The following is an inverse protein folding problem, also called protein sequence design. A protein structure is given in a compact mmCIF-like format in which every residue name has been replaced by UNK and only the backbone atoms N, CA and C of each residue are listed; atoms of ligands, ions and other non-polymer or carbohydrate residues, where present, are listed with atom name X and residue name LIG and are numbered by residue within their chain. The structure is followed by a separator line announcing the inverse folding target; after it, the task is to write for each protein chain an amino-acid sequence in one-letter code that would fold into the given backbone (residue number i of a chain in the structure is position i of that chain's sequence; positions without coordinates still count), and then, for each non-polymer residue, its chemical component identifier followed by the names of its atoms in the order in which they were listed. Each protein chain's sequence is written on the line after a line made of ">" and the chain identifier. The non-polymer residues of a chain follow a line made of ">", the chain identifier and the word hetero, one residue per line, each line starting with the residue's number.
data_IF_850751779859
#
_entry.id   IF_850751779859
#
_cell.length_a   1.000
_cell.length_b   1.000
_cell.length_c   1.000
_cell.angle_alpha   90.00
_cell.angle_beta   90.00
_cell.angle_gamma   90.00
#
_symmetry.space_group_name_H-M   'P 1'
#
loop_
_entity.id
_entity.type
_entity.pdbx_description
1 polymer ?
#
# COMPACT_ATOMS: atom_id res chain seq x y z
N UNK A 1 -6.36 2.59 -18.12
CA UNK A 1 -6.36 2.68 -16.66
C UNK A 1 -8.01 1.95 -16.09
N UNK A 2 -7.45 0.43 -15.40
CA UNK A 2 -8.79 0.07 -14.32
C UNK A 2 -8.56 0.74 -13.11
N UNK A 3 -9.42 1.17 -12.97
CA UNK A 3 -9.68 2.12 -11.80
C UNK A 3 -10.27 0.45 -10.69
N UNK A 4 -9.57 0.38 -9.70
CA UNK A 4 -10.28 -1.28 -8.31
C UNK A 4 -10.31 -0.32 -6.90
N UNK A 5 -11.81 -0.80 -6.45
CA UNK A 5 -11.67 -0.57 -4.86
C UNK A 5 -12.93 -0.93 -4.75
N UNK A 6 -13.12 -1.27 -3.23
CA UNK A 6 -14.68 -1.90 -2.93
C UNK A 6 -16.24 -1.03 -3.28
N UNK A 7 -15.92 0.73 -3.29
CA UNK A 7 -17.15 1.58 -3.71
C UNK A 7 -16.75 1.68 -5.24
N UNK A 8 -18.20 1.34 -5.82
CA UNK A 8 -18.00 1.88 -7.31
C UNK A 8 -18.28 2.97 -7.61
N UNK A 9 -19.38 3.80 -6.63
CA UNK A 9 -19.49 4.90 -6.43
C UNK A 9 -17.86 5.51 -6.78
N UNK A 10 -17.52 5.97 -5.38
CA UNK A 10 -16.49 6.32 -5.48
C UNK A 10 -15.63 6.17 -6.88
N UNK A 11 -15.08 4.90 -7.41
CA UNK A 11 -14.62 4.75 -8.44
C UNK A 11 -15.14 5.64 -10.05
N UNK A 12 -16.24 5.73 -9.97
CA UNK A 12 -17.11 6.40 -10.91
C UNK A 12 -16.52 7.75 -10.88
N UNK A 13 -17.04 8.49 -9.95
CA UNK A 13 -16.39 9.87 -9.53
C UNK A 13 -14.68 10.12 -9.98
N UNK A 14 -14.04 8.96 -9.61
CA UNK A 14 -12.58 9.06 -9.73
C UNK A 14 -13.07 9.47 -11.24
N UNK A 15 -13.15 8.21 -11.96
CA UNK A 15 -13.05 8.03 -13.47
C UNK A 15 -13.46 9.35 -14.15
N UNK A 16 -14.42 10.13 -13.55
CA UNK A 16 -15.19 11.21 -14.56
C UNK A 16 -14.21 12.16 -14.09
N UNK A 17 -13.32 12.32 -12.97
CA UNK A 17 -11.84 13.71 -12.74
C UNK A 17 -10.68 12.85 -14.06
N UNK A 18 -10.42 11.98 -14.42
CA UNK A 18 -9.12 11.63 -15.29
C UNK A 18 -9.65 12.58 -16.91
N UNK A 19 -8.13 13.20 -17.13
CA UNK A 19 -8.14 13.74 -18.57
C UNK A 19 -8.59 12.98 -19.39
N UNK A 20 -8.69 11.23 -19.68
CA UNK A 20 -9.06 10.75 -20.55
C UNK A 20 -10.41 10.18 -19.71
N UNK A 21 -11.51 10.27 -19.57
CA UNK A 21 -12.20 9.40 -18.93
C UNK A 21 -12.95 7.83 -19.78
N UNK A 22 -12.73 7.91 -20.97
CA UNK A 22 -13.04 7.09 -22.06
C UNK A 22 -12.17 6.18 -21.49
N UNK A 23 -10.66 6.27 -21.30
CA UNK A 23 -9.74 5.09 -21.50
C UNK A 23 -9.56 4.98 -19.79
N UNK A 24 -10.04 4.81 -18.78
CA UNK A 24 -10.70 4.66 -17.69
C UNK A 24 -11.48 3.43 -17.28
N UNK A 25 -11.57 2.53 -17.10
CA UNK A 25 -12.57 1.61 -17.01
C UNK A 25 -12.67 0.90 -15.20
N UNK A 26 -13.77 1.35 -14.66
CA UNK A 26 -13.99 0.70 -13.10
C UNK A 26 -14.32 -0.38 -12.69
N UNK A 27 -13.18 -1.03 -12.31
CA UNK A 27 -13.76 -2.94 -11.78
C UNK A 27 -13.58 -3.07 -10.35
N UNK A 28 -14.87 -2.61 -9.72
CA UNK A 28 -14.46 -3.09 -8.14
C UNK A 28 -13.89 -4.58 -7.33
N UNK A 29 -13.37 -4.15 -6.69
CA UNK A 29 -12.89 -5.58 -5.79
C UNK A 29 -12.62 -4.90 -4.46
N UNK A 30 -12.85 -5.80 -3.56
CA UNK A 30 -12.10 -6.40 -2.40
C UNK A 30 -11.09 -7.00 -2.47
N UNK A 31 -10.02 -6.63 -1.37
CA UNK A 31 -8.78 -7.37 -1.14
C UNK A 31 -8.98 -8.73 -0.32
N UNK A 32 -10.48 -8.35 0.95
CA UNK A 32 -10.95 -9.55 1.48
C UNK A 32 -11.13 -11.10 1.05
N UNK A 33 -12.02 -10.50 -0.34
CA UNK A 33 -13.16 -11.40 -0.89
C UNK A 33 -11.73 -12.53 -1.73
N UNK A 34 -11.24 -13.35 -1.19
CA UNK A 34 -10.04 -13.89 -1.62
C UNK A 34 -10.69 -14.83 -2.55
N UNK A 35 -11.89 -15.73 -2.71
CA UNK A 35 -12.60 -15.94 -3.69
C UNK A 35 -13.00 -15.61 -5.44
N UNK A 36 -13.23 -14.39 -5.12
CA UNK A 36 -13.47 -13.56 -6.24
C UNK A 36 -12.35 -13.13 -7.16
N UNK A 37 -11.13 -12.88 -6.39
CA UNK A 37 -9.55 -12.47 -6.96
C UNK A 37 -9.27 -12.68 -8.24
N UNK A 38 -9.66 -13.98 -8.25
CA UNK A 38 -8.93 -14.68 -9.90
C UNK A 38 -10.14 -14.61 -11.05
N UNK A 39 -11.13 -14.65 -9.96
CA UNK A 39 -12.13 -14.22 -11.66
C UNK A 39 -11.94 -12.53 -11.76
N UNK A 40 -11.87 -12.35 -11.10
CA UNK A 40 -11.46 -9.66 -11.13
C UNK A 40 -10.49 -9.96 -11.47
N UNK A 41 -9.56 -10.62 -11.86
CA UNK A 41 -7.82 -10.81 -12.63
C UNK A 41 -7.98 -10.98 -13.59
N UNK A 42 -8.93 -12.18 -13.99
CA UNK A 42 -9.11 -12.57 -15.39
C UNK A 42 -10.20 -11.48 -16.56
N UNK A 43 -11.01 -10.94 -15.11
CA UNK A 43 -12.04 -10.16 -16.16
C UNK A 43 -11.00 -8.97 -16.22
N UNK A 44 -10.23 -8.46 -15.17
CA UNK A 44 -9.29 -7.24 -15.58
C UNK A 44 -8.53 -6.76 -17.11
N UNK A 45 -7.88 -8.80 -17.31
CA UNK A 45 -7.01 -8.38 -18.46
C UNK A 45 -7.67 -8.54 -19.78
N UNK A 46 -9.13 -9.17 -19.63
CA UNK A 46 -9.82 -8.87 -20.89
C UNK A 46 -10.00 -7.63 -21.24
N UNK A 47 -10.22 -6.84 -19.79
CA UNK A 47 -10.69 -5.73 -20.36
C UNK A 47 -9.55 -4.55 -21.62
N UNK A 48 -8.43 -5.30 -21.79
CA UNK A 48 -7.90 -4.49 -22.65
C UNK A 48 -6.33 -5.44 -23.60
N UNK A 49 -6.76 -6.80 -23.07
CA UNK A 49 -5.91 -7.68 -23.46
C UNK A 49 -4.39 -8.29 -22.94
N UNK A 50 -4.29 -6.82 -21.85
CA UNK A 50 -3.40 -7.12 -21.17
C UNK A 50 -3.01 -6.06 -19.87
N UNK A 51 -2.51 -6.90 -18.93
CA UNK A 51 -1.89 -5.51 -17.98
C UNK A 51 -0.71 -5.91 -18.09
N UNK A 52 0.05 -3.99 -17.99
CA UNK A 52 1.50 -3.90 -17.81
C UNK A 52 1.56 -3.46 -16.18
N UNK A 53 1.07 -2.93 -15.45
CA UNK A 53 1.51 -2.02 -13.64
C UNK A 53 0.44 -3.18 -13.06
N UNK A 54 0.38 -3.36 -12.58
CA UNK A 54 -0.62 -3.92 -11.15
C UNK A 54 0.18 -2.75 -9.99
N UNK A 55 -0.80 -1.63 -9.43
CA UNK A 55 -0.54 -0.96 -8.29
C UNK A 55 -1.01 -1.56 -7.14
N UNK A 56 -0.68 -1.93 -6.54
CA UNK A 56 -1.12 -2.56 -5.22
C UNK A 56 -0.97 -1.46 -4.35
N UNK A 57 -2.21 -0.56 -4.11
CA UNK A 57 -2.49 0.43 -3.02
C UNK A 57 -3.62 0.52 -2.28
N UNK A 58 -3.98 -0.32 -1.80
CA UNK A 58 -5.44 -0.65 -1.02
C UNK A 58 -4.77 -0.51 0.76
N UNK A 59 -5.17 -0.35 1.13
CA UNK A 59 -4.74 -0.87 2.64
C UNK A 59 -5.30 0.25 3.35
N UNK A 60 -5.41 -0.31 4.89
CA UNK A 60 -6.01 0.12 6.51
C UNK A 60 -5.15 0.51 7.05
N UNK A 61 -5.12 1.21 8.01
CA UNK A 61 -4.12 1.94 9.21
C UNK A 61 -5.23 1.61 10.45
N UNK A 62 -4.01 1.48 11.31
CA UNK A 62 -4.48 1.05 12.90
C UNK A 62 -3.83 2.11 13.79
N UNK A 63 -4.99 2.28 15.07
CA UNK A 63 -4.53 3.36 15.87
C UNK A 63 -5.05 3.19 17.25
N UNK A 64 -4.46 1.95 18.01
CA UNK A 64 -4.66 1.55 19.22
C UNK A 64 -3.43 0.92 19.71
N UNK A 65 -3.44 0.82 20.92
CA UNK A 65 -2.22 0.29 21.82
C UNK A 65 -2.20 -1.29 21.99
N UNK A 66 -1.16 -2.21 21.94
CA UNK A 66 -1.36 -3.56 21.67
C UNK A 66 -2.39 -4.52 23.05
N UNK A 67 -2.19 -3.99 23.88
CA UNK A 67 -2.89 -4.20 25.35
C UNK A 67 -4.47 -4.06 24.68
N UNK A 68 -4.75 -2.83 24.25
CA UNK A 68 -6.56 -2.52 23.70
C UNK A 68 -6.86 -2.81 22.20
N UNK A 69 -6.29 -3.49 21.84
CA UNK A 69 -6.52 -3.88 20.68
C UNK A 69 -6.95 -5.53 20.11
N UNK A 70 -8.13 -5.27 19.77
CA UNK A 70 -8.89 -6.75 19.87
C UNK A 70 -7.90 -8.14 18.52
N UNK A 71 -7.87 -9.20 18.54
CA UNK A 71 -6.86 -10.48 17.72
C UNK A 71 -7.59 -10.19 16.21
N UNK A 72 -9.38 -10.04 16.28
CA UNK A 72 -9.85 -9.81 15.00
C UNK A 72 -9.29 -8.21 13.95
N UNK A 73 -8.72 -7.31 14.75
CA UNK A 73 -7.76 -5.93 13.77
C UNK A 73 -6.78 -6.63 13.65
N UNK A 74 -6.03 -7.37 13.93
CA UNK A 74 -4.81 -7.95 13.23
C UNK A 74 -5.28 -8.57 12.29
N UNK A 75 -6.16 -9.67 12.46
CA UNK A 75 -6.62 -10.67 11.48
C UNK A 75 -7.05 -9.99 9.88
N UNK A 76 -7.78 -8.42 10.11
CA UNK A 76 -8.25 -7.46 9.40
C UNK A 76 -6.83 -6.89 8.89
N UNK A 77 -5.84 -6.49 9.46
CA UNK A 77 -4.43 -5.63 8.87
C UNK A 77 -3.72 -6.64 7.98
N UNK A 78 -3.90 -7.97 8.64
CA UNK A 78 -3.21 -8.87 7.82
C UNK A 78 -4.12 -9.32 6.62
N UNK A 79 -4.92 -9.48 6.57
CA UNK A 79 -6.30 -9.73 5.23
C UNK A 79 -6.11 -8.67 4.28
N UNK A 80 -6.54 -7.73 4.49
CA UNK A 80 -6.54 -6.38 4.05
C UNK A 80 -5.05 -5.94 3.07
N UNK A 81 -4.37 -5.48 4.07
CA UNK A 81 -2.75 -4.87 3.81
C UNK A 81 -1.87 -6.05 3.18
N UNK A 82 -1.89 -7.52 3.10
CA UNK A 82 -0.91 -8.17 3.26
C UNK A 82 -1.66 -9.36 2.09
N UNK A 83 -2.26 -10.09 2.91
CA UNK A 83 -2.83 -11.77 2.29
C UNK A 83 -4.00 -11.45 0.96
N UNK A 84 -4.72 -10.20 0.67
CA UNK A 84 -5.31 -10.39 -0.38
C UNK A 84 -4.51 -9.26 -1.51
N UNK A 85 -3.27 -8.40 -0.88
CA UNK A 85 -2.36 -7.87 -1.80
C UNK A 85 -1.21 -9.25 -2.54
N UNK A 86 -1.35 -9.85 -2.03
CA UNK A 86 -0.08 -10.94 -2.09
C UNK A 86 -1.21 -12.06 -3.02
N UNK A 87 -2.40 -12.07 -2.71
CA UNK A 87 -3.39 -13.42 -3.60
C UNK A 87 -3.61 -12.33 -4.78
N UNK A 88 -4.02 -11.64 -4.96
CA UNK A 88 -3.91 -10.73 -6.24
C UNK A 88 -2.55 -10.81 -7.18
N UNK A 89 -1.43 -10.53 -6.35
CA UNK A 89 -0.31 -10.93 -7.28
C UNK A 89 -0.04 -11.34 -7.66
N UNK A 90 0.00 -12.94 -7.04
CA UNK A 90 -0.30 -14.23 -7.50
C UNK A 90 -1.25 -14.56 -8.42
N UNK A 91 -2.20 -14.09 -8.56
CA UNK A 91 -2.74 -14.36 -9.55
C UNK A 91 -2.63 -14.17 -10.86
N UNK A 92 -2.41 -12.95 -10.63
CA UNK A 92 -1.39 -11.96 -12.01
C UNK A 92 -0.29 -12.44 -12.37
N UNK A 93 0.77 -12.75 -11.66
CA UNK A 93 2.07 -13.43 -11.73
C UNK A 93 1.99 -14.05 -13.11
N UNK A 94 1.30 -15.24 -13.30
CA UNK A 94 1.15 -16.07 -14.43
C UNK A 94 1.18 -15.72 -15.78
N UNK A 95 0.81 -14.62 -15.51
CA UNK A 95 0.15 -13.40 -16.75
C UNK A 95 1.55 -12.59 -17.23
N UNK A 96 2.15 -11.80 -16.39
CA UNK A 96 3.86 -11.39 -16.19
C UNK A 96 4.55 -12.47 -16.74
N UNK A 97 4.55 -13.29 -16.06
CA UNK A 97 5.86 -14.54 -17.07
C UNK A 97 5.33 -15.09 -18.55
N UNK A 98 4.33 -15.03 -18.56
CA UNK A 98 3.56 -15.95 -20.20
C UNK A 98 4.20 -14.08 -20.99
N UNK A 99 3.43 -13.35 -20.70
CA UNK A 99 3.78 -11.67 -21.20
C UNK A 99 5.36 -11.72 -21.13
N UNK A 100 6.25 -11.92 -20.91
CA UNK A 100 7.78 -11.81 -20.31
C UNK A 100 8.18 -10.22 -20.00
N UNK A 101 6.96 -10.13 -19.69
CA UNK A 101 7.21 -8.27 -18.45
C UNK A 101 6.15 -7.93 -17.83
N UNK A 102 6.20 -7.30 -16.61
CA UNK A 102 5.28 -6.83 -15.55
C UNK A 102 5.99 -5.90 -14.57
N UNK A 103 5.20 -4.73 -13.99
CA UNK A 103 5.74 -4.22 -13.10
C UNK A 103 4.65 -4.66 -11.64
N UNK A 104 5.14 -4.81 -11.05
CA UNK A 104 4.42 -4.92 -9.74
C UNK A 104 4.63 -3.99 -8.75
N UNK A 105 4.05 -2.69 -8.61
CA UNK A 105 4.30 -1.85 -7.95
C UNK A 105 3.32 -1.81 -6.44
N UNK A 106 4.08 -1.86 -5.11
CA UNK A 106 3.51 -1.86 -3.98
C UNK A 106 3.58 -0.68 -2.79
N UNK A 107 2.33 -0.19 -3.08
CA UNK A 107 2.50 1.16 -1.71
C UNK A 107 2.46 0.14 -0.16
N UNK A 108 3.64 0.43 -0.06
CA UNK A 108 3.85 0.22 1.63
C UNK A 108 3.79 1.28 2.72
N UNK A 109 4.74 1.27 3.61
CA UNK A 109 5.15 2.53 4.39
C UNK A 109 6.03 2.69 5.13
N UNK A 110 6.69 3.98 5.33
CA UNK A 110 8.08 4.08 6.10
C UNK A 110 7.67 3.31 7.56
N UNK A 111 6.60 2.81 7.98
CA UNK A 111 5.82 1.71 8.96
C UNK A 111 6.30 0.62 8.48
N UNK A 112 6.72 0.23 7.27
CA UNK A 112 6.92 -1.31 6.85
C UNK A 112 8.74 -1.39 6.70
N UNK A 113 9.41 -0.33 7.25
CA UNK A 113 10.91 -0.38 7.92
C UNK A 113 11.19 0.56 9.32
N UNK A 114 10.48 1.00 9.57
CA UNK A 114 10.47 1.14 11.41
C UNK A 114 9.08 1.29 11.95
N UNK A 115 9.05 0.73 13.41
CA UNK A 115 7.21 0.91 13.75
C UNK A 115 7.41 2.04 15.02
N UNK A 116 6.13 2.58 15.45
CA UNK A 116 5.69 3.78 15.92
C UNK A 116 4.74 2.97 16.85
N UNK A 117 4.31 3.65 18.28
CA UNK A 117 3.26 3.36 18.95
C UNK A 117 1.50 3.30 18.16
N UNK A 118 0.88 2.76 18.55
CA UNK A 118 -0.53 2.68 17.96
C UNK A 118 -0.74 1.75 16.90
N UNK A 119 0.62 1.31 15.80
CA UNK A 119 0.35 0.56 14.83
C UNK A 119 1.12 -0.67 14.60
N UNK A 120 0.59 -1.11 15.69
CA UNK A 120 1.58 -2.85 15.30
C UNK A 120 1.24 -3.61 14.42
N UNK A 121 -0.36 -4.01 14.24
CA UNK A 121 -0.59 -4.56 13.10
C UNK A 121 -0.01 -3.99 11.89
N UNK A 122 -0.74 -2.47 11.50
CA UNK A 122 -0.03 -1.76 10.51
C UNK A 122 1.10 -2.38 9.76
N UNK A 123 2.42 -1.82 10.87
CA UNK A 123 3.57 -1.99 10.85
C UNK A 123 4.18 -3.82 10.61
N UNK A 124 3.59 -4.51 11.45
CA UNK A 124 3.65 -6.02 10.98
C UNK A 124 3.12 -6.19 9.34
N UNK A 125 1.96 -5.71 8.64
CA UNK A 125 1.65 -5.77 7.68
C UNK A 125 2.33 -5.26 6.73
N UNK A 126 2.92 -4.19 6.85
CA UNK A 126 3.61 -3.31 6.24
C UNK A 126 4.80 -3.81 5.80
N UNK A 127 5.59 -4.75 7.21
CA UNK A 127 7.22 -5.36 7.11
C UNK A 127 7.17 -6.48 6.25
N UNK A 128 5.95 -6.95 6.39
CA UNK A 128 5.51 -8.42 5.50
C UNK A 128 5.88 -7.80 4.30
N UNK A 129 4.99 -7.29 3.83
CA UNK A 129 5.18 -7.18 1.96
C UNK A 129 6.22 -6.54 1.65
N UNK A 130 7.31 -5.84 2.67
CA UNK A 130 8.75 -6.18 1.91
C UNK A 130 9.43 -7.46 1.73
N UNK A 131 9.40 -8.35 2.41
CA UNK A 131 9.98 -9.76 2.58
C UNK A 131 8.93 -10.27 1.06
N UNK A 132 7.91 -10.54 1.22
CA UNK A 132 7.20 -10.80 -0.05
C UNK A 132 7.83 -10.31 -1.15
N UNK A 133 8.14 -8.77 -1.57
CA UNK A 133 8.08 -8.45 -2.93
C UNK A 133 9.46 -8.19 -3.40
N UNK A 134 10.56 -8.29 -2.27
CA UNK A 134 11.59 -8.62 -2.29
C UNK A 134 12.48 -10.08 -2.57
N UNK A 135 11.39 -10.94 -2.60
CA UNK A 135 11.85 -12.25 -3.17
C UNK A 135 10.89 -12.72 -4.53
N UNK A 136 9.90 -11.93 -4.69
CA UNK A 136 9.38 -11.97 -5.62
C UNK A 136 10.43 -11.26 -7.07
N UNK A 137 11.06 -10.16 -6.56
CA UNK A 137 11.81 -9.74 -7.51
C UNK A 137 12.92 -10.31 -7.53
N UNK A 138 13.47 -11.03 -6.49
CA UNK A 138 14.71 -12.17 -6.87
C UNK A 138 14.16 -13.51 -7.70
N UNK A 139 13.06 -13.85 -7.27
CA UNK A 139 12.40 -15.28 -8.46
C UNK A 139 12.04 -14.96 -9.50
N UNK A 140 12.09 -14.00 -9.79
CA UNK A 140 11.32 -13.50 -11.44
C UNK A 140 12.32 -12.25 -11.95
N UNK A 141 13.23 -11.87 -11.57
CA UNK A 141 14.11 -10.87 -12.24
C UNK A 141 14.42 -11.52 -14.04
N UNK A 142 14.50 -12.87 -14.07
CA UNK A 142 14.83 -13.71 -15.72
C UNK A 142 13.52 -13.70 -16.04
N UNK A 143 12.52 -13.23 -16.02
CA UNK A 143 10.81 -13.11 -16.26
C UNK A 143 10.52 -11.60 -16.91
N UNK A 144 11.41 -10.93 -16.39
CA UNK A 144 11.51 -9.76 -16.95
C UNK A 144 10.35 -8.96 -16.30
N UNK A 145 9.98 -9.30 -14.86
CA UNK A 145 9.16 -8.64 -14.12
C UNK A 145 9.50 -7.31 -13.16
N UNK A 146 9.30 -6.32 -13.33
CA UNK A 146 9.78 -5.42 -12.44
C UNK A 146 8.88 -5.47 -11.23
N UNK A 147 9.92 -4.85 -9.58
CA UNK A 147 8.98 -4.28 -8.38
C UNK A 147 9.50 -3.54 -8.33
N UNK A 148 8.30 -2.72 -7.58
CA UNK A 148 8.50 -1.08 -6.72
C UNK A 148 8.34 -1.01 -5.51
N UNK A 149 8.95 -1.23 -4.60
CA UNK A 149 8.51 -0.79 -3.53
C UNK A 149 8.43 0.89 -3.11
N UNK A 150 6.78 1.15 -2.82
CA UNK A 150 6.91 2.65 -2.29
C UNK A 150 6.36 2.66 -0.93
N UNK A 151 7.00 3.60 -0.54
CA UNK A 151 7.15 3.67 1.46
C UNK A 151 7.03 5.65 1.70
N UNK A 152 5.72 5.55 1.60
CA UNK A 152 4.78 7.06 1.52
C UNK A 152 5.47 6.93 4.07
N UNK A 153 5.37 8.17 3.82
CA UNK A 153 5.63 9.11 5.17
C UNK A 153 3.99 9.49 5.54
N UNK A 154 3.82 10.49 6.09
CA UNK A 154 2.95 11.41 6.11
C UNK A 154 2.01 11.96 5.09
N UNK A 155 1.32 11.56 4.33
CA UNK A 155 0.25 12.23 3.24
C UNK A 155 -1.24 12.53 3.52
N UNK A 156 -0.99 14.21 3.05
CA UNK A 156 -2.46 14.54 3.94
C UNK A 156 -3.69 13.58 2.55
N UNK A 157 -4.12 12.21 3.35
CA UNK A 157 -5.23 11.91 3.20
C UNK A 157 -6.66 11.25 4.03
N UNK A 158 -6.92 10.85 4.21
CA UNK A 158 -8.53 10.24 5.42
C UNK A 158 -7.52 8.74 5.56
N UNK A 159 -6.46 8.49 5.63
CA UNK A 159 -6.16 7.15 6.20
C UNK A 159 -5.93 6.91 7.84
N UNK A 160 -5.59 8.00 8.21
CA UNK A 160 -5.62 8.24 9.60
C UNK A 160 -6.98 8.19 10.25
N UNK A 161 -8.22 9.20 8.90
CA UNK A 161 -9.82 8.88 10.16
C UNK A 161 -9.94 7.48 9.91
N UNK A 162 -9.86 6.96 9.05
CA UNK A 162 -10.44 5.22 8.36
C UNK A 162 -9.61 4.93 9.16
N UNK A 163 -8.60 4.58 9.91
CA UNK A 163 -7.72 3.93 10.72
C UNK A 163 -8.89 3.15 11.73
N UNK A 164 -8.17 1.74 12.17
CA UNK A 164 -9.24 1.04 12.89
C UNK A 164 -8.42 1.40 14.50
N UNK A 165 -9.54 1.26 15.18
CA UNK A 165 -9.29 1.48 16.47
C UNK A 165 -8.91 -0.03 17.28
N UNK A 166 -9.21 -0.05 18.52
CA UNK A 166 -8.78 -1.72 18.99
C UNK A 166 -9.90 -2.36 19.25
N UNK A 167 -11.21 -2.11 18.88
CA UNK A 167 -12.19 -2.68 18.93
C UNK A 167 -12.66 -2.89 17.25
N UNK A 168 -12.10 -2.19 16.21
CA UNK A 168 -12.22 -2.78 14.65
C UNK A 168 -13.17 -1.02 14.12
N UNK A 169 -13.24 -0.39 14.96
CA UNK A 169 -14.49 1.02 14.54
C UNK A 169 -13.23 1.48 13.67
N UNK A 170 -13.79 2.33 13.13
CA UNK A 170 -12.92 3.99 12.25
C UNK A 170 -12.71 4.79 13.39
N UNK A 171 -11.55 5.38 13.37
CA UNK A 171 -11.08 6.36 14.61
C UNK A 171 -11.77 7.74 13.92
N UNK A 172 -12.40 7.76 13.19
CA UNK A 172 -12.95 9.07 12.51
C UNK A 172 -12.27 10.37 13.13
N UNK A 173 -11.14 10.55 13.22
CA UNK A 173 -10.51 11.76 14.24
C UNK A 173 -9.37 11.49 12.52
N UNK A 174 -9.01 12.96 12.49
CA UNK A 174 -7.59 13.16 11.72
C UNK A 174 -6.32 13.65 12.73
N UNK A 175 -5.08 13.06 12.21
CA UNK A 175 -4.07 13.23 13.61
C UNK A 175 -3.14 14.61 12.74
N UNK A 176 -2.18 15.14 13.26
CA UNK A 176 -1.95 16.26 13.09
C UNK A 176 -0.79 16.51 11.81
N UNK A 177 0.26 14.85 12.36
CA UNK A 177 0.87 14.18 11.23
C UNK A 177 0.55 14.03 9.96
N UNK A 178 -0.45 13.50 9.66
CA UNK A 178 -1.33 13.17 8.26
C UNK A 178 -1.47 14.74 8.09
N UNK A 179 -2.51 15.73 8.47
CA UNK A 179 -3.27 16.89 8.43
C UNK A 179 -1.82 17.92 7.55
N UNK A 180 -0.62 17.84 7.91
CA UNK A 180 0.61 18.66 8.24
C UNK A 180 1.48 18.13 6.93
N UNK A 181 0.97 16.47 6.18
CA UNK A 181 2.12 15.82 5.78
C UNK A 181 2.07 16.39 4.31
N UNK A 182 2.57 15.89 3.10
CA UNK A 182 2.72 16.06 1.64
C UNK A 182 1.43 16.19 1.44
N UNK A 183 1.66 16.65 0.20
CA UNK A 183 0.22 16.96 -0.51
C UNK A 183 -0.22 15.73 -1.26
N UNK A 184 -1.06 15.32 -1.67
CA UNK A 184 -1.48 13.81 -2.58
C UNK A 184 -0.81 14.21 -3.59
N UNK A 185 -1.20 15.20 -4.39
CA UNK A 185 -0.22 15.45 -5.90
C UNK A 185 0.97 15.10 -6.25
N UNK A 186 1.92 15.78 -4.82
CA UNK A 186 3.23 15.29 -5.08
C UNK A 186 3.60 14.14 -4.96
N UNK A 187 2.88 13.61 -3.92
CA UNK A 187 3.03 12.16 -3.43
C UNK A 187 2.99 11.46 -5.03
N UNK A 188 1.74 11.87 -5.81
CA UNK A 188 1.20 10.41 -6.59
C UNK A 188 2.29 10.96 -8.12
N UNK A 189 2.85 12.22 -8.23
CA UNK A 189 4.29 12.39 -9.07
C UNK A 189 5.39 11.74 -8.60
N UNK A 190 5.87 11.47 -7.59
CA UNK A 190 7.03 11.36 -6.51
C UNK A 190 6.72 9.37 -6.67
N UNK A 191 5.52 9.20 -7.17
CA UNK A 191 5.07 7.31 -7.37
C UNK A 191 5.23 7.52 -8.66
N UNK A 192 4.97 8.21 -9.77
CA UNK A 192 4.94 7.83 -10.79
C UNK A 192 6.40 7.97 -11.46
N UNK A 193 7.31 9.38 -10.97
CA UNK A 193 8.57 8.91 -11.16
C UNK A 193 9.30 7.98 -11.15
N UNK A 194 8.79 7.29 -9.88
CA UNK A 194 9.83 5.95 -9.36
C UNK A 194 8.91 4.84 -10.39
N UNK A 195 7.59 4.70 -10.67
CA UNK A 195 7.13 3.47 -11.77
C UNK A 195 8.42 3.67 -12.64
N UNK A 196 8.05 4.94 -13.38
CA UNK A 196 9.02 5.29 -14.74
C UNK A 196 10.57 4.43 -14.64
N UNK A 197 10.46 4.91 -13.51
CA UNK A 197 12.66 4.63 -13.15
C UNK A 197 12.71 3.40 -13.01
N UNK A 198 12.08 2.02 -12.80
CA UNK A 198 11.63 1.37 -12.10
C UNK A 198 12.59 0.68 -10.93
N UNK A 199 12.62 1.58 -10.07
CA UNK A 199 13.07 1.94 -9.02
C UNK A 199 13.12 0.74 -7.87
N UNK A 200 13.74 0.28 -7.25
CA UNK A 200 13.24 -1.09 -6.14
C UNK A 200 12.80 -0.71 -4.65
N UNK A 201 13.38 0.42 -4.55
CA UNK A 201 12.46 0.98 -3.24
C UNK A 201 12.51 2.54 -3.86
N UNK A 202 11.50 3.16 -2.84
CA UNK A 202 11.46 4.57 -2.79
C UNK A 202 10.54 5.06 -1.43
N UNK A 203 11.32 6.05 -0.48
CA UNK A 203 11.07 6.14 0.75
C UNK A 203 10.56 7.83 -0.08
N UNK A 204 9.25 8.09 0.33
CA UNK A 204 8.58 9.54 -0.11
C UNK A 204 7.97 9.98 1.12
N UNK A 205 8.51 11.75 1.59
CA UNK A 205 7.94 12.98 2.54
C UNK A 205 8.94 13.26 3.27
N UNK A 206 8.71 14.11 4.64
CA UNK A 206 9.36 14.78 5.06
C UNK A 206 10.62 14.41 5.53
N UNK A 207 11.27 15.02 6.84
CA UNK A 207 12.34 14.52 7.57
C UNK A 207 11.84 13.09 8.41
N UNK A 208 10.82 12.83 8.53
CA UNK A 208 10.43 10.76 8.64
C UNK A 208 11.10 10.43 8.17
N UNK A 209 11.28 10.23 6.77
CA UNK A 209 11.80 9.39 5.61
C UNK A 209 13.43 8.78 6.64
N UNK A 210 14.11 9.61 7.26
CA UNK A 210 15.62 9.68 7.65
C UNK A 210 15.59 8.77 8.75
N UNK A 211 14.02 8.16 9.59
CA UNK A 211 14.06 7.25 10.51
C UNK A 211 14.40 6.20 10.09
N UNK A 212 14.03 5.58 8.61
CA UNK A 212 14.77 4.54 8.14
C UNK A 212 16.64 4.23 8.36
N UNK A 213 17.20 5.23 8.29
CA UNK A 213 18.66 5.04 8.34
C UNK A 213 19.21 5.06 9.54
N UNK A 214 18.09 5.85 10.79
CA UNK A 214 18.49 5.67 12.16
C UNK A 214 18.29 4.19 12.71
N UNK A 215 17.16 3.90 12.20
CA UNK A 215 16.39 2.43 12.63
C UNK A 215 17.68 1.22 12.34
N UNK A 216 18.19 1.53 11.23
CA UNK A 216 19.50 0.71 10.41
C UNK A 216 20.96 0.67 11.68
N UNK A 217 20.87 1.68 11.88
CA UNK A 217 22.59 1.94 12.27
C UNK A 217 22.44 2.85 13.83
N UNK A 218 21.43 3.27 14.19
CA UNK A 218 21.10 3.85 15.55
C UNK A 218 19.69 4.26 16.11
N UNK A 219 19.39 2.33 16.73
CA UNK A 219 17.96 1.71 16.87
C UNK A 219 17.66 2.75 18.32
N UNK A 220 18.42 2.56 19.03
CA UNK A 220 18.18 3.36 20.29
C UNK A 220 17.46 4.72 20.26
N UNK A 221 18.58 5.69 19.48
CA UNK A 221 18.34 7.15 19.14
C UNK A 221 16.84 7.06 18.64
N UNK A 222 16.70 6.17 17.24
CA UNK A 222 15.02 5.92 16.84
C UNK A 222 14.22 6.17 17.89
N UNK A 223 13.95 5.04 18.88
CA UNK A 223 13.22 4.82 19.81
C UNK A 223 12.95 6.09 20.33
N UNK A 224 13.94 6.74 20.95
CA UNK A 224 13.86 8.13 21.84
C UNK A 224 13.29 9.13 21.03
N UNK A 225 13.44 9.62 19.62
CA UNK A 225 12.57 10.25 18.89
C UNK A 225 11.42 9.66 18.61
N UNK A 226 10.78 8.30 18.58
CA UNK A 226 9.42 7.92 17.96
C UNK A 226 8.88 8.04 19.60
N UNK A 227 9.13 8.09 20.44
CA UNK A 227 8.45 8.14 22.02
C UNK A 227 8.71 9.95 22.36
N UNK A 228 9.02 10.80 21.96
CA UNK A 228 8.87 12.26 21.97
C UNK A 228 7.54 12.32 20.79
N UNK A 229 7.78 12.04 20.03
CA UNK A 229 6.96 12.84 18.80
C UNK A 229 5.08 12.20 18.79
N UNK A 230 4.69 13.11 18.86
CA UNK A 230 3.03 12.97 18.67
C UNK A 230 2.37 12.29 17.70
N UNK A 231 2.73 10.91 17.80
CA UNK A 231 1.84 10.09 16.72
C UNK A 231 0.63 10.07 17.05
N UNK A 232 -0.15 10.67 17.75
CA UNK A 232 -1.65 10.27 18.50
C UNK A 232 -2.03 11.24 17.27
#
# INVERSE_FOLDING_TARGET
>A
VILSARREDALIKVKNKCKFSENALVLPLDLTDFESLHSITKKAISLYGKIDILINNGGLSQRSLIIDTKFEVYQQMIDVNYLGTIKLTKHLLPFFIAQKSGHFVTITSLMGKFSSPYRSGYCGAKHALHGFFDALRMEHEKDNIDVSLICPGFIQTNVAKNALTGDGSALMKEDNATKNGMPVNRCAKEIISAIKKKKFETYIGGKEKYGIYLKRFFPKLLHKIVMKSNVR
#
